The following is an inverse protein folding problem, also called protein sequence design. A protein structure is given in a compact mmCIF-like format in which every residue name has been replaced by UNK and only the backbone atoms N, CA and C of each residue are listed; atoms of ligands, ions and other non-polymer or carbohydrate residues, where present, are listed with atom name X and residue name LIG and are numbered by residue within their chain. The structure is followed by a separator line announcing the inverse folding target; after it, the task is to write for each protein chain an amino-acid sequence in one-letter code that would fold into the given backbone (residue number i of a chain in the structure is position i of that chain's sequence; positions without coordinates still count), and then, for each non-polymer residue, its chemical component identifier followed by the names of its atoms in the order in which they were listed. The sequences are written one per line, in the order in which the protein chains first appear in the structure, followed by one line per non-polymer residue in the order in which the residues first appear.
data_IF_702081208609
#
_entry.id   IF_702081208609
#
_cell.length_a   1.000
_cell.length_b   1.000
_cell.length_c   1.000
_cell.angle_alpha   90.00
_cell.angle_beta   90.00
_cell.angle_gamma   90.00
#
_symmetry.space_group_name_H-M   'P 1'
#
loop_
_entity.id
_entity.type
_entity.pdbx_description
1 polymer ?
#
# COMPACT_ATOMS: atom_id res chain seq x y z
N UNK A 1 12.82 12.20 -14.07
CA UNK A 1 11.52 11.67 -14.70
C UNK A 1 11.49 11.92 -15.49
N UNK A 2 11.35 12.98 -15.97
CA UNK A 2 10.38 14.15 -17.42
C UNK A 2 11.14 13.38 -18.46
N UNK A 3 12.45 13.66 -18.41
CA UNK A 3 13.64 13.71 -19.70
C UNK A 3 13.46 11.91 -20.49
N UNK A 4 13.17 11.13 -19.12
CA UNK A 4 13.21 9.75 -19.29
C UNK A 4 12.25 9.00 -20.26
N UNK A 5 10.86 9.43 -19.50
CA UNK A 5 9.76 8.99 -20.04
C UNK A 5 9.85 9.69 -21.17
N UNK A 6 9.68 10.89 -21.80
CA UNK A 6 9.90 11.60 -23.58
C UNK A 6 10.94 10.41 -23.88
N UNK A 7 11.66 9.75 -23.72
CA UNK A 7 13.12 8.65 -24.43
C UNK A 7 12.38 8.00 -24.31
N UNK A 8 11.69 7.57 -23.84
CA UNK A 8 10.53 6.09 -23.80
C UNK A 8 9.98 6.18 -24.93
N UNK A 9 8.71 7.44 -24.20
CA UNK A 9 7.61 7.80 -25.37
C UNK A 9 8.41 7.87 -26.74
N UNK A 10 9.19 8.11 -27.04
CA UNK A 10 10.07 8.12 -28.58
C UNK A 10 10.25 7.18 -29.18
N UNK A 11 10.85 6.12 -28.57
CA UNK A 11 11.14 4.61 -28.65
C UNK A 11 10.08 3.53 -28.95
N UNK A 12 9.40 3.95 -27.99
CA UNK A 12 7.80 2.98 -27.52
C UNK A 12 6.52 3.09 -28.16
N UNK A 13 6.53 4.51 -28.41
CA UNK A 13 5.37 4.95 -28.69
C UNK A 13 4.37 5.75 -27.36
N UNK A 14 3.01 5.89 -27.44
CA UNK A 14 2.35 6.66 -26.86
C UNK A 14 1.92 5.57 -25.60
N UNK A 15 1.11 4.16 -26.13
CA UNK A 15 0.26 3.56 -26.42
C UNK A 15 0.48 1.95 -26.89
N UNK A 16 -0.23 1.19 -26.31
CA UNK A 16 -0.16 -0.47 -27.21
C UNK A 16 -1.67 -0.46 -28.18
N UNK A 17 -2.56 -0.16 -27.69
CA UNK A 17 -3.81 -0.25 -28.64
C UNK A 17 -4.36 -2.16 -27.87
N UNK A 18 -3.77 -2.22 -26.85
CA UNK A 18 -4.20 -3.45 -27.02
C UNK A 18 -3.84 -4.40 -25.44
N UNK A 19 -4.55 -5.47 -25.27
CA UNK A 19 -4.08 -6.20 -23.77
C UNK A 19 -3.03 -7.12 -24.02
N UNK A 20 -2.55 -7.26 -22.72
CA UNK A 20 -1.12 -7.75 -22.83
C UNK A 20 -0.94 -9.29 -23.20
N UNK A 21 -1.85 -9.82 -23.44
CA UNK A 21 -1.70 -11.80 -24.05
C UNK A 21 -1.78 -11.46 -25.89
N UNK A 22 -2.31 -10.20 -25.90
CA UNK A 22 -2.57 -10.66 -27.94
C UNK A 22 -1.56 -9.47 -28.35
N UNK A 23 -0.97 -8.40 -28.32
CA UNK A 23 0.15 -7.66 -28.74
C UNK A 23 0.46 -6.37 -27.69
N UNK A 24 -0.08 -6.89 -26.46
CA UNK A 24 0.36 -5.60 -25.42
C UNK A 24 1.77 -5.29 -24.63
N UNK A 25 2.31 -6.54 -25.09
CA UNK A 25 3.50 -6.65 -24.11
C UNK A 25 4.39 -6.69 -25.19
N UNK A 26 5.50 -5.51 -24.25
CA UNK A 26 6.74 -5.04 -25.39
C UNK A 26 7.72 -5.68 -24.27
N UNK A 27 9.52 -5.92 -24.65
CA UNK A 27 10.00 -6.13 -23.74
C UNK A 27 10.40 -5.44 -22.64
N UNK A 28 10.07 -3.57 -22.58
CA UNK A 28 10.21 -3.01 -20.88
C UNK A 28 9.17 -3.88 -20.14
N UNK A 29 8.03 -4.18 -20.26
CA UNK A 29 7.32 -4.59 -19.38
C UNK A 29 7.86 -5.84 -18.65
N UNK A 30 8.50 -6.67 -19.63
CA UNK A 30 9.00 -8.13 -18.88
C UNK A 30 10.11 -7.36 -17.91
N UNK A 31 10.93 -6.54 -18.31
CA UNK A 31 11.99 -5.58 -17.46
C UNK A 31 11.99 -4.99 -15.97
N UNK A 32 10.08 -4.78 -16.17
CA UNK A 32 9.78 -4.05 -15.10
C UNK A 32 8.99 -5.06 -14.21
N UNK A 33 8.83 -6.40 -14.55
CA UNK A 33 8.30 -7.27 -14.19
C UNK A 33 9.16 -8.09 -13.26
N UNK A 34 10.98 -7.97 -14.13
CA UNK A 34 11.80 -8.68 -13.09
C UNK A 34 12.66 -7.84 -12.15
N UNK A 35 12.41 -6.14 -12.58
CA UNK A 35 13.01 -5.22 -11.49
C UNK A 35 12.00 -5.54 -9.66
N UNK A 36 10.52 -5.83 -10.08
CA UNK A 36 9.97 -6.03 -9.09
C UNK A 36 9.73 -7.45 -8.31
N UNK A 37 10.56 -7.69 -9.11
CA UNK A 37 10.58 -9.50 -8.17
C UNK A 37 12.03 -9.19 -7.72
N UNK A 38 13.09 -8.50 -8.12
CA UNK A 38 14.42 -9.04 -7.79
C UNK A 38 13.79 -7.52 -6.15
N UNK A 39 13.58 -6.54 -6.13
CA UNK A 39 12.59 -5.96 -5.43
C UNK A 39 12.44 -6.79 -4.12
N UNK A 40 11.20 -7.29 -4.38
CA UNK A 40 10.65 -8.34 -3.56
C UNK A 40 11.43 -9.92 -3.09
N UNK A 41 12.23 -9.61 -3.66
CA UNK A 41 12.88 -11.56 -3.80
C UNK A 41 11.81 -12.26 -4.00
N UNK A 42 11.42 -12.09 -4.73
CA UNK A 42 10.03 -13.14 -5.66
C UNK A 42 10.50 -13.91 -6.61
N UNK A 43 9.96 -14.65 -7.42
CA UNK A 43 10.25 -15.37 -8.27
C UNK A 43 9.60 -14.72 -9.88
N UNK A 44 8.62 -14.37 -9.27
CA UNK A 44 7.96 -13.99 -11.18
C UNK A 44 6.99 -12.45 -10.60
N UNK A 45 6.31 -11.79 -11.37
CA UNK A 45 5.33 -10.68 -11.20
C UNK A 45 4.70 -10.51 -12.40
N UNK A 46 3.45 -10.14 -12.40
CA UNK A 46 2.28 -9.43 -13.37
C UNK A 46 1.97 -7.85 -13.10
N UNK A 47 1.97 -7.55 -13.83
CA UNK A 47 1.57 -5.67 -13.85
C UNK A 47 -0.19 -5.60 -14.51
N UNK A 48 -0.45 -4.55 -13.64
CA UNK A 48 -1.73 -4.35 -13.97
C UNK A 48 -2.15 -2.73 -14.01
N UNK A 49 -2.92 -2.43 -14.36
CA UNK A 49 -3.00 -1.21 -14.73
C UNK A 49 -3.43 -0.13 -13.52
N UNK A 50 -3.90 -0.47 -12.42
CA UNK A 50 -3.73 -0.01 -10.90
C UNK A 50 -3.38 -1.58 -9.92
N UNK A 51 -3.20 -1.09 -8.51
CA UNK A 51 -2.98 -2.55 -7.58
C UNK A 51 -4.87 -2.53 -6.81
N UNK A 52 -5.50 -1.83 -7.21
CA UNK A 52 -6.87 -1.80 -7.61
C UNK A 52 -7.50 -3.40 -7.94
N UNK A 53 -6.80 -2.89 -8.98
CA UNK A 53 -6.81 -4.24 -10.58
C UNK A 53 -6.23 -5.28 -9.84
N UNK A 54 -4.83 -5.26 -8.99
CA UNK A 54 -4.08 -6.83 -8.68
C UNK A 54 -4.93 -7.17 -7.58
N UNK A 55 -5.58 -6.47 -6.36
CA UNK A 55 -6.27 -6.86 -5.43
C UNK A 55 -7.50 -7.61 -5.75
N UNK A 56 -8.12 -6.76 -7.16
CA UNK A 56 -9.29 -8.04 -7.61
C UNK A 56 -9.39 -8.52 -8.07
N UNK A 57 -8.16 -8.88 -8.88
CA UNK A 57 -7.84 -10.03 -9.92
C UNK A 57 -6.93 -11.56 -9.18
N UNK A 58 -6.63 -11.19 -7.80
CA UNK A 58 -5.81 -12.11 -6.83
C UNK A 58 -7.16 -13.65 -6.36
N UNK A 59 -7.92 -13.18 -6.39
CA UNK A 59 -9.05 -14.22 -5.29
C UNK A 59 -9.91 -15.22 -5.95
N UNK A 60 -10.27 -14.98 -7.04
CA UNK A 60 -11.04 -15.52 -7.86
C UNK A 60 -10.78 -16.54 -8.68
N UNK A 61 -9.08 -16.28 -9.26
CA UNK A 61 -8.75 -16.70 -10.03
C UNK A 61 -8.07 -18.08 -9.17
N UNK A 62 -7.66 -17.95 -7.89
CA UNK A 62 -6.73 -18.65 -7.12
C UNK A 62 -7.51 -19.71 -6.25
N UNK A 63 -9.22 -18.98 -5.50
CA UNK A 63 -9.65 -19.94 -4.55
C UNK A 63 -10.79 -19.74 -4.98
N UNK A 64 -11.59 -21.11 -5.16
CA UNK A 64 -13.21 -21.71 -4.95
C UNK A 64 -13.95 -21.84 -3.88
N UNK A 65 -14.87 -22.19 -3.81
CA UNK A 65 -16.11 -22.44 -2.74
C UNK A 65 -15.43 -23.05 -1.37
N UNK A 66 -14.55 -24.38 -1.25
CA UNK A 66 -14.05 -25.27 -0.77
C UNK A 66 -12.71 -24.68 -0.24
N UNK A 67 -12.39 -23.39 -0.44
CA UNK A 67 -11.42 -22.67 0.33
C UNK A 67 -11.88 -21.40 1.56
N UNK A 68 -10.81 -20.87 1.65
CA UNK A 68 -11.04 -19.57 2.73
C UNK A 68 -10.28 -18.68 2.79
N UNK A 69 -10.57 -17.54 2.59
CA UNK A 69 -10.06 -16.04 2.84
C UNK A 69 -10.36 -15.23 4.26
N UNK A 70 -8.81 -15.24 5.01
CA UNK A 70 -8.97 -14.65 6.36
C UNK A 70 -8.44 -13.63 6.26
N UNK A 71 -9.26 -12.64 6.50
CA UNK A 71 -8.85 -10.86 5.71
C UNK A 71 -8.88 -9.65 6.79
N UNK A 72 -7.86 -9.01 7.09
CA UNK A 72 -7.90 -8.31 8.21
C UNK A 72 -9.17 -7.34 7.70
N UNK A 73 -9.88 -6.65 8.99
CA UNK A 73 -10.86 -5.89 9.22
C UNK A 73 -10.95 -4.45 8.70
N UNK A 74 -9.58 -3.82 8.33
CA UNK A 74 -9.41 -2.70 8.10
C UNK A 74 -8.09 -2.30 6.79
N UNK A 75 -8.59 -3.77 6.10
CA UNK A 75 -7.66 -3.96 4.87
C UNK A 75 -8.21 -3.00 3.56
N UNK A 76 -7.65 -2.47 3.06
CA UNK A 76 -8.04 -1.73 1.65
C UNK A 76 -9.46 -1.57 0.50
N UNK A 77 -10.25 -1.05 0.24
CA UNK A 77 -11.51 -1.32 -0.58
C UNK A 77 -11.06 -2.48 -1.43
N UNK A 78 -10.38 -2.42 -2.32
CA UNK A 78 -9.90 -3.30 -3.12
C UNK A 78 -9.47 -4.64 -3.08
N UNK A 79 -9.40 -4.70 -1.68
CA UNK A 79 -8.84 -6.71 -0.98
C UNK A 79 -10.78 -7.04 -0.84
N UNK A 80 -11.11 -5.76 0.05
CA UNK A 80 -12.52 -6.19 0.13
C UNK A 80 -13.25 -6.67 -0.95
N UNK A 81 -13.64 -5.60 -1.91
CA UNK A 81 -14.36 -5.76 -3.35
C UNK A 81 -13.56 -7.12 -3.50
N UNK A 82 -12.46 -7.60 -3.91
CA UNK A 82 -11.99 -8.75 -4.27
C UNK A 82 -11.96 -9.94 -3.85
N UNK A 83 -12.05 -9.88 -2.87
CA UNK A 83 -12.74 -11.16 -1.79
C UNK A 83 -13.98 -11.28 -1.66
N UNK A 84 -15.32 -10.14 -1.90
CA UNK A 84 -16.36 -10.42 -2.11
C UNK A 84 -16.71 -10.85 -3.77
N UNK A 85 -15.98 -10.92 -4.74
CA UNK A 85 -15.75 -11.59 -6.09
C UNK A 85 -15.68 -12.90 -6.09
N UNK A 86 -14.90 -13.49 -4.81
CA UNK A 86 -14.79 -15.06 -5.09
C UNK A 86 -16.01 -15.37 -3.97
N UNK A 87 -15.74 -17.07 -4.35
CA UNK A 87 -16.73 -17.96 -3.98
C UNK A 87 -15.98 -18.34 -2.43
N UNK A 88 -15.05 -18.51 -2.22
CA UNK A 88 -14.33 -18.84 -1.14
C UNK A 88 -14.94 -18.46 0.10
N UNK A 89 -14.99 -19.42 1.24
CA UNK A 89 -15.26 -18.80 2.52
C UNK A 89 -14.91 -17.52 3.17
N UNK A 90 -15.43 -16.96 3.86
CA UNK A 90 -14.74 -15.64 4.21
C UNK A 90 -14.69 -15.20 5.91
N UNK A 91 -14.00 -15.29 6.47
CA UNK A 91 -13.47 -14.93 7.92
C UNK A 91 -12.20 -13.36 8.07
N UNK A 92 -13.41 -12.79 9.17
CA UNK A 92 -12.42 -11.55 9.11
C UNK A 92 -12.41 -11.56 10.87
N UNK A 93 -10.99 -11.02 10.79
CA UNK A 93 -10.36 -10.96 12.04
C UNK A 93 -9.88 -9.46 12.69
N UNK A 94 -10.06 -8.82 13.74
CA UNK A 94 -9.65 -7.49 14.01
C UNK A 94 -8.57 -7.25 13.45
N UNK A 95 -8.53 -5.55 13.36
CA UNK A 95 -7.44 -4.94 12.94
C UNK A 95 -6.22 -5.68 13.67
N UNK A 96 -5.05 -6.09 13.44
CA UNK A 96 -3.96 -6.66 13.90
C UNK A 96 -3.92 -7.32 15.34
N UNK A 97 -5.02 -8.25 15.49
CA UNK A 97 -5.51 -8.65 16.31
C UNK A 97 -4.96 -10.42 16.02
N UNK A 98 -3.89 -10.84 16.64
CA UNK A 98 -3.67 -12.04 16.31
C UNK A 98 -3.98 -13.19 17.38
N UNK A 99 -4.72 -12.86 18.13
CA UNK A 99 -6.09 -13.76 18.99
C UNK A 99 -7.44 -13.84 18.16
N UNK A 100 -7.51 -12.96 17.92
CA UNK A 100 -8.82 -13.12 16.83
C UNK A 100 -8.52 -14.11 15.30
N UNK A 101 -7.32 -13.53 14.65
CA UNK A 101 -6.86 -14.09 13.80
C UNK A 101 -6.31 -15.57 13.88
N UNK A 102 -6.06 -15.71 15.10
CA UNK A 102 -5.78 -17.26 15.36
C UNK A 102 -7.42 -18.22 15.44
N UNK A 103 -8.20 -17.15 16.05
CA UNK A 103 -9.37 -17.96 16.19
C UNK A 103 -10.08 -18.27 14.60
N UNK A 104 -9.93 -17.31 13.79
CA UNK A 104 -10.48 -17.74 12.35
C UNK A 104 -9.70 -18.45 11.90
N UNK A 105 -8.48 -18.72 11.59
CA UNK A 105 -7.38 -19.70 11.07
C UNK A 105 -8.16 -21.02 11.76
N UNK A 106 -8.28 -21.41 12.94
CA UNK A 106 -8.91 -22.85 13.72
C UNK A 106 -10.54 -22.96 13.11
N UNK A 107 -11.34 -21.54 12.95
CA UNK A 107 -12.37 -22.03 12.44
C UNK A 107 -11.76 -22.46 10.97
N UNK A 108 -11.47 -22.12 10.02
CA UNK A 108 -11.15 -22.29 9.16
C UNK A 108 -10.44 -23.76 8.52
N UNK A 109 -10.39 -24.37 9.49
CA UNK A 109 -9.37 -25.82 9.47
C UNK A 109 -10.47 -26.72 8.39
N UNK A 110 -11.14 -26.48 8.06
CA UNK A 110 -12.34 -27.84 7.48
C UNK A 110 -11.63 -27.33 6.05
N UNK A 111 -11.45 -25.96 5.62
CA UNK A 111 -11.03 -25.79 4.21
C UNK A 111 -10.00 -26.40 3.50
N UNK A 112 -10.35 -26.25 2.15
CA UNK A 112 -9.55 -26.90 1.51
C UNK A 112 -7.90 -26.06 1.47
N UNK A 113 -8.08 -24.90 1.39
CA UNK A 113 -7.27 -24.10 1.05
C UNK A 113 -7.10 -23.07 2.58
N UNK A 114 -6.24 -22.04 2.78
CA UNK A 114 -6.58 -21.20 3.64
C UNK A 114 -5.74 -19.70 3.26
N UNK A 115 -5.78 -18.55 3.14
CA UNK A 115 -5.21 -17.50 3.23
C UNK A 115 -5.35 -16.22 4.27
N UNK A 116 -4.18 -16.29 4.41
CA UNK A 116 -4.47 -14.58 5.47
C UNK A 116 -3.85 -13.49 4.17
N UNK A 117 -4.65 -12.62 4.64
CA UNK A 117 -4.82 -11.21 3.35
C UNK A 117 -4.42 -9.95 4.50
N UNK A 118 -3.28 -9.25 4.80
CA UNK A 118 -3.17 -7.88 5.00
C UNK A 118 -2.90 -6.65 4.26
N UNK A 119 -3.16 -5.42 4.80
CA UNK A 119 -2.79 -4.71 4.23
C UNK A 119 -1.17 -4.50 5.03
N UNK A 120 0.26 -4.33 4.69
CA UNK A 120 1.19 -3.99 5.45
C UNK A 120 1.67 -2.87 6.32
N UNK A 121 0.56 -1.79 5.76
CA UNK A 121 0.57 -0.25 6.31
C UNK A 121 -1.00 -0.11 6.03
N UNK A 122 -2.18 0.50 7.28
CA UNK A 122 -3.30 0.46 6.91
C UNK A 122 -2.93 2.12 6.76
N UNK A 123 -4.35 2.23 5.52
CA UNK A 123 -3.50 3.92 5.08
C UNK A 123 -4.34 4.81 5.79
N UNK A 124 -5.50 4.58 6.88
CA UNK A 124 -5.89 5.36 7.52
C UNK A 124 -5.18 5.83 8.62
N UNK A 125 -4.35 5.18 9.46
CA UNK A 125 -3.44 4.90 10.46
C UNK A 125 -2.55 5.09 10.37
N UNK A 126 -2.30 4.71 9.54
CA UNK A 126 -0.35 4.35 9.19
C UNK A 126 -0.05 2.85 10.25
N UNK A 127 -0.82 2.32 10.72
CA UNK A 127 -0.08 1.47 11.57
C UNK A 127 0.41 0.22 10.50
N UNK A 128 0.88 -0.51 11.17
CA UNK A 128 1.71 -1.62 10.21
C UNK A 128 1.57 -3.26 10.84
N UNK A 129 1.47 -3.61 9.59
CA UNK A 129 0.65 -5.39 10.08
C UNK A 129 2.09 -5.93 11.22
N UNK A 130 1.83 -6.52 11.82
CA UNK A 130 3.08 -7.55 12.39
C UNK A 130 2.97 -8.96 11.53
N UNK A 131 4.00 -8.78 10.94
CA UNK A 131 3.85 -9.69 9.69
C UNK A 131 5.29 -11.22 10.22
N UNK A 132 5.60 -10.68 11.43
CA UNK A 132 6.51 -12.15 11.74
C UNK A 132 5.26 -13.34 12.68
N UNK A 133 4.42 -12.38 13.37
CA UNK A 133 3.42 -13.11 14.27
C UNK A 133 2.62 -13.49 12.67
N UNK A 134 2.09 -12.90 12.04
CA UNK A 134 0.73 -13.66 10.84
C UNK A 134 2.07 -14.91 9.76
N UNK A 135 3.16 -14.66 9.93
CA UNK A 135 3.48 -15.36 9.28
C UNK A 135 3.95 -17.05 10.40
N UNK A 136 4.08 -16.63 11.73
CA UNK A 136 4.35 -17.98 12.27
C UNK A 136 2.61 -18.45 12.89
N UNK A 137 1.69 -17.98 12.40
CA UNK A 137 0.41 -18.11 12.29
C UNK A 137 0.09 -19.52 11.00
N UNK A 138 0.35 -18.41 10.19
CA UNK A 138 0.02 -19.10 9.16
C UNK A 138 0.95 -20.31 8.71
N UNK A 139 2.06 -20.19 9.28
CA UNK A 139 2.88 -21.70 9.38
C UNK A 139 1.74 -22.80 10.25
N UNK A 140 2.06 -22.33 11.05
CA UNK A 140 1.20 -22.97 12.25
C UNK A 140 0.32 -23.71 11.69
N UNK A 141 -0.67 -23.15 11.12
CA UNK A 141 -2.50 -23.84 10.42
C UNK A 141 -2.33 -23.89 9.03
N UNK A 142 -1.32 -23.97 8.18
CA UNK A 142 -1.04 -24.53 6.69
C UNK A 142 -1.61 -23.52 5.87
N UNK A 143 -1.47 -22.13 6.14
CA UNK A 143 -1.96 -21.30 5.43
C UNK A 143 -1.12 -20.49 4.68
N UNK A 144 -1.51 -19.72 3.53
CA UNK A 144 -0.98 -19.04 2.53
C UNK A 144 -0.82 -17.39 3.28
N UNK A 145 -0.07 -16.43 2.90
CA UNK A 145 0.18 -15.38 3.36
C UNK A 145 0.37 -14.60 1.76
N UNK A 146 -1.03 -13.01 1.91
CA UNK A 146 -0.51 -12.19 0.96
C UNK A 146 -0.66 -11.19 1.91
N UNK A 147 0.08 -10.31 1.09
CA UNK A 147 0.52 -8.57 1.52
C UNK A 147 0.71 -7.38 0.57
N UNK A 148 -0.57 -6.32 0.62
CA UNK A 148 -0.43 -5.13 -0.10
C UNK A 148 0.00 -4.04 0.73
N UNK A 149 1.54 -4.40 -0.04
CA UNK A 149 2.28 -3.02 -0.22
C UNK A 149 2.81 -1.92 -0.49
N UNK A 150 1.28 -1.15 -0.63
CA UNK A 150 0.84 -0.63 -1.41
C UNK A 150 1.21 1.31 -0.41
N UNK A 151 1.46 1.07 0.73
CA UNK A 151 2.00 2.17 1.87
C UNK A 151 3.29 1.74 2.47
N UNK A 152 3.63 0.64 2.28
CA UNK A 152 4.66 0.06 3.04
C UNK A 152 6.56 0.12 1.97
N UNK A 153 5.95 -0.37 0.68
CA UNK A 153 7.08 -0.42 -0.55
C UNK A 153 7.55 1.03 -0.34
N UNK A 154 8.82 1.28 -1.03
CA UNK A 154 9.70 2.49 -0.69
C UNK A 154 9.59 3.56 0.43
N UNK A 155 9.02 2.77 1.74
CA UNK A 155 8.82 3.42 2.89
C UNK A 155 9.24 2.95 4.11
N UNK A 156 8.82 1.65 4.48
CA UNK A 156 9.29 0.53 5.74
C UNK A 156 10.17 -0.43 5.38
N UNK A 157 11.03 -0.56 6.53
CA UNK A 157 11.87 -1.53 6.89
C UNK A 157 13.54 -0.79 6.59
N UNK A 158 14.62 -1.33 7.09
CA UNK A 158 15.76 -0.04 7.26
C UNK A 158 16.15 0.22 5.99
N UNK A 159 15.77 -0.42 4.62
CA UNK A 159 16.03 0.19 3.27
C UNK A 159 15.10 0.67 2.26
N UNK A 160 13.50 0.91 3.56
CA UNK A 160 12.65 1.16 2.24
C UNK A 160 11.58 -0.14 1.59
N UNK A 161 12.27 -1.54 1.76
CA UNK A 161 11.60 -2.90 1.03
C UNK A 161 10.62 -2.98 1.50
N UNK A 162 9.52 -2.32 2.49
CA UNK A 162 8.20 -2.71 3.10
C UNK A 162 8.53 -3.68 4.12
N UNK A 163 7.40 -4.38 4.58
CA UNK A 163 7.46 -4.88 5.85
C UNK A 163 7.72 -6.06 5.65
N UNK A 164 8.33 -7.02 4.75
CA UNK A 164 9.46 -8.12 5.20
C UNK A 164 10.62 -8.20 5.22
N UNK A 165 10.83 -6.54 4.72
CA UNK A 165 12.00 -6.25 5.12
C UNK A 165 11.72 -5.82 7.12
N UNK A 166 11.15 -5.30 7.02
CA UNK A 166 11.06 -4.70 8.35
C UNK A 166 10.87 -5.94 9.34
N UNK A 167 10.48 -6.83 9.52
CA UNK A 167 9.91 -8.08 10.29
C UNK A 167 11.27 -9.15 9.90
N UNK A 168 11.51 -9.34 8.59
CA UNK A 168 12.58 -10.71 8.34
C UNK A 168 11.33 -11.67 7.58
N UNK A 169 10.51 -11.22 7.27
CA UNK A 169 9.50 -12.29 6.52
C UNK A 169 9.54 -13.20 4.88
N UNK A 170 10.99 -12.84 4.65
CA UNK A 170 10.93 -13.11 2.90
C UNK A 170 11.00 -14.46 3.02
N UNK A 171 10.47 -14.90 1.90
CA UNK A 171 10.19 -16.15 2.01
C UNK A 171 9.43 -17.12 2.70
N UNK A 172 8.96 -16.18 3.63
CA UNK A 172 7.29 -16.17 4.14
C UNK A 172 5.78 -15.62 3.86
N UNK A 173 5.76 -14.94 3.23
CA UNK A 173 4.89 -14.26 1.97
C UNK A 173 4.79 -15.30 0.63
N UNK A 174 3.67 -15.53 0.51
CA UNK A 174 2.97 -16.23 -0.61
C UNK A 174 3.07 -14.93 -2.28
N UNK A 175 2.39 -14.03 -1.68
CA UNK A 175 1.68 -12.61 -2.18
C UNK A 175 1.92 -11.39 -2.00
N UNK A 176 2.65 -10.54 -2.69
CA UNK A 176 2.43 -9.28 -2.64
C UNK A 176 2.12 -8.87 -3.36
N UNK A 177 1.02 -7.87 -3.47
CA UNK A 177 0.69 -6.39 -4.20
C UNK A 177 0.86 -5.25 -3.65
N UNK A 178 1.10 -3.96 -5.03
CA UNK A 178 1.72 -3.41 -4.88
C UNK A 178 1.20 -2.33 -6.10
N UNK A 179 1.23 -0.76 -5.36
CA UNK A 179 1.02 0.28 -6.46
C UNK A 179 2.69 0.77 -6.85
N UNK A 180 2.37 1.32 -8.52
CA UNK A 180 3.54 2.10 -9.00
C UNK A 180 3.03 3.77 -8.68
N UNK A 181 1.44 3.89 -7.98
CA UNK A 181 0.37 5.48 -8.28
C UNK A 181 1.20 5.90 -6.70
N UNK A 182 2.27 5.67 -6.17
CA UNK A 182 2.77 6.18 -4.71
C UNK A 182 4.29 6.41 -4.79
N UNK A 183 5.08 5.82 -3.33
CA UNK A 183 6.45 6.23 -3.21
C UNK A 183 7.00 5.16 -4.60
N UNK A 184 6.70 4.81 -5.57
CA UNK A 184 7.49 3.93 -6.74
C UNK A 184 6.88 4.82 -7.82
N UNK A 185 6.77 6.10 -8.38
CA UNK A 185 6.72 7.36 -9.23
C UNK A 185 5.51 8.52 -9.37
N UNK A 186 4.35 7.61 -8.69
CA UNK A 186 3.07 8.61 -8.55
C UNK A 186 2.09 8.52 -9.64
N UNK A 187 2.34 7.81 -10.69
CA UNK A 187 1.61 7.73 -11.68
C UNK A 187 0.67 7.09 -11.49
N UNK A 188 0.25 5.97 -12.21
CA UNK A 188 -0.43 4.67 -12.27
C UNK A 188 -0.04 3.21 -12.70
N UNK A 189 -0.26 2.17 -12.54
CA UNK A 189 -0.13 0.78 -12.05
C UNK A 189 0.06 0.40 -11.25
N UNK A 190 -0.62 -0.87 -11.46
CA UNK A 190 -0.14 -2.04 -9.75
C UNK A 190 0.59 -3.39 -10.46
N UNK A 191 1.01 -4.27 -9.30
CA UNK A 191 1.33 -5.04 -9.71
C UNK A 191 1.39 -6.17 -8.15
N UNK A 192 1.20 -7.94 -8.61
CA UNK A 192 1.07 -9.18 -7.87
C UNK A 192 2.29 -9.73 -8.32
N UNK A 193 3.24 -9.78 -7.23
CA UNK A 193 4.03 -10.69 -6.84
C UNK A 193 4.33 -11.77 -6.27
N UNK A 194 5.08 -12.81 -6.33
CA UNK A 194 5.23 -13.93 -5.73
C UNK A 194 5.88 -15.43 -6.15
N UNK A 195 5.05 -16.10 -5.69
CA UNK A 195 5.40 -17.47 -6.28
C UNK A 195 5.20 -17.70 -7.87
N UNK A 196 6.05 -18.21 -8.73
CA UNK A 196 5.94 -18.08 -10.30
C UNK A 196 4.65 -19.12 -10.54
N UNK A 197 4.18 -20.22 -10.03
CA UNK A 197 3.47 -20.84 -10.44
C UNK A 197 1.78 -20.00 -10.04
N UNK A 198 1.69 -19.72 -9.03
CA UNK A 198 0.66 -18.15 -8.74
C UNK A 198 0.86 -17.26 -9.88
N UNK A 199 1.57 -16.34 -10.36
CA UNK A 199 1.98 -15.54 -11.22
C UNK A 199 1.74 -15.82 -12.86
N UNK A 200 1.97 -17.50 -12.80
CA UNK A 200 1.51 -17.90 -14.07
C UNK A 200 -0.09 -18.55 -14.26
N UNK A 201 -0.56 -18.70 -12.79
CA UNK A 201 -2.17 -18.74 -12.69
C UNK A 201 -2.84 -17.91 -13.37
N UNK A 202 -2.49 -16.57 -12.67
CA UNK A 202 -3.03 -15.18 -12.47
C UNK A 202 -2.71 -14.60 -14.30
N UNK A 203 -1.48 -15.19 -14.67
CA UNK A 203 -1.79 -14.74 -16.51
C UNK A 203 -2.86 -15.19 -17.03
N UNK A 204 -3.02 -16.35 -17.10
CA UNK A 204 -3.63 -17.54 -17.98
C UNK A 204 -5.71 -17.02 -17.30
N UNK A 205 -5.62 -16.35 -15.70
CA UNK A 205 -7.24 -16.24 -15.16
C UNK A 205 -7.78 -15.04 -14.78
N UNK A 206 -6.69 -13.82 -14.52
CA UNK A 206 -7.13 -12.91 -13.67
C UNK A 206 -7.95 -12.18 -14.60
N UNK A 207 -8.98 -11.63 -14.94
CA UNK A 207 -9.53 -10.90 -15.97
C UNK A 207 -9.57 -9.61 -15.46
N UNK A 208 -8.98 -9.01 -14.29
CA UNK A 208 -8.24 -7.44 -14.61
C UNK A 208 -6.62 -7.60 -15.60
N UNK A 209 -6.19 -8.50 -15.79
CA UNK A 209 -5.23 -8.71 -16.73
C UNK A 209 -5.44 -8.80 -17.89
N UNK A 210 -6.25 -9.67 -18.21
CA UNK A 210 -6.93 -10.23 -19.59
C UNK A 210 -7.33 -9.32 -20.45
N UNK A 211 -8.51 -8.60 -19.50
CA UNK A 211 -9.01 -7.63 -20.35
C UNK A 211 -8.76 -6.21 -20.04
N UNK A 212 -8.20 -5.94 -19.37
CA UNK A 212 -7.50 -4.33 -19.54
C UNK A 212 -6.26 -3.65 -20.51
N UNK A 213 -5.89 -3.36 -21.27
CA UNK A 213 -4.74 -2.57 -21.50
C UNK A 213 -3.44 -2.66 -20.70
N UNK A 214 -2.30 -2.89 -21.90
CA UNK A 214 -1.16 -2.69 -21.37
C UNK A 214 -0.67 -1.73 -20.71
N UNK A 215 -0.13 -0.71 -19.45
CA UNK A 215 0.13 0.14 -19.11
C UNK A 215 1.53 0.91 -20.32
N UNK A 216 1.54 2.06 -20.61
CA UNK A 216 1.99 2.87 -21.44
C UNK A 216 3.40 2.83 -20.82
N UNK A 217 3.92 2.86 -22.39
CA UNK A 217 5.54 2.30 -21.97
C UNK A 217 6.39 3.75 -21.36
N UNK A 218 5.93 4.67 -21.20
CA UNK A 218 5.95 6.29 -20.60
C UNK A 218 5.70 5.94 -19.15
N UNK A 219 5.11 5.19 -18.45
CA UNK A 219 4.87 4.80 -17.57
C UNK A 219 5.92 3.19 -17.27
N UNK A 220 6.14 2.90 -17.65
CA UNK A 220 6.98 1.74 -17.53
C UNK A 220 8.47 2.12 -17.64
N UNK A 221 8.74 2.97 -18.08
CA UNK A 221 10.11 3.06 -18.13
C UNK A 221 10.37 4.13 -17.16
N UNK A 222 9.47 5.15 -16.68
CA UNK A 222 9.58 5.67 -15.52
C UNK A 222 9.47 4.95 -14.07
N UNK A 223 9.07 3.94 -14.18
CA UNK A 223 8.74 3.08 -12.88
C UNK A 223 10.36 2.31 -13.18
N UNK A 224 10.87 1.74 -14.31
CA UNK A 224 12.58 1.20 -14.46
C UNK A 224 13.46 2.17 -13.65
N UNK A 225 13.07 3.33 -14.36
CA UNK A 225 14.18 4.30 -13.26
C UNK A 225 14.23 4.37 -11.92
N UNK A 226 12.90 4.58 -11.32
CA UNK A 226 12.57 4.69 -9.72
C UNK A 226 13.53 2.96 -9.54
N UNK A 227 13.12 2.08 -9.79
CA UNK A 227 13.32 0.75 -9.21
C UNK A 227 15.02 0.78 -9.58
N UNK A 228 15.47 1.39 -10.81
CA UNK A 228 17.06 1.75 -10.64
C UNK A 228 17.66 2.92 -9.81
N UNK A 229 17.13 3.69 -9.65
CA UNK A 229 17.34 4.60 -8.33
C UNK A 229 16.94 4.57 -6.72
N UNK A 230 15.84 3.12 -6.34
CA UNK A 230 16.06 2.72 -5.27
C UNK A 230 17.34 1.56 -4.85
N UNK A 231 17.63 1.15 -5.72
CA UNK A 231 18.91 0.33 -6.15
C UNK A 231 20.27 0.45 -5.71
N UNK A 232 19.99 2.12 -6.42
CA UNK A 232 21.55 2.85 -5.95
C UNK A 232 21.50 3.94 -4.68
N UNK A 233 20.85 3.73 -4.18
CA UNK A 233 20.84 4.86 -3.11
C UNK A 233 19.51 4.61 -1.88
N UNK A 234 19.69 5.17 -0.90
CA UNK A 234 18.80 4.83 0.37
C UNK A 234 18.69 6.49 0.62
N UNK A 235 19.18 7.66 0.21
CA UNK A 235 19.03 8.45 0.68
C UNK A 235 17.81 9.41 0.33
N UNK A 236 16.70 8.95 0.06
CA UNK A 236 15.27 9.41 0.24
C UNK A 236 14.84 9.09 0.83
N UNK A 237 14.95 7.61 1.20
CA UNK A 237 14.07 7.21 2.42
C UNK A 237 14.70 7.28 3.27
N UNK A 238 16.42 7.62 3.82
CA UNK A 238 16.97 8.54 5.37
C UNK A 238 16.10 10.17 5.58
N UNK A 239 16.19 10.66 4.44
CA UNK A 239 15.48 12.23 4.15
C UNK A 239 14.09 11.67 4.96
N UNK A 240 13.40 10.96 4.17
CA UNK A 240 11.78 10.51 4.63
C UNK A 240 11.58 10.38 6.36
N UNK A 241 12.37 9.48 6.72
CA UNK A 241 12.13 8.91 8.49
C UNK A 241 12.60 10.19 8.55
N UNK A 242 13.79 11.27 8.64
CA UNK A 242 13.83 12.00 9.06
C UNK A 242 13.25 13.16 9.25
N UNK A 243 12.32 13.54 8.26
CA UNK A 243 11.29 14.49 8.21
C UNK A 243 9.92 13.72 9.04
N UNK A 244 9.56 12.57 9.10
CA UNK A 244 8.58 11.90 9.81
C UNK A 244 9.17 11.96 11.19
N UNK A 245 10.22 11.99 11.59
CA UNK A 245 10.33 11.95 12.98
C UNK A 245 10.48 12.93 13.55
N UNK A 246 10.38 14.31 12.53
CA UNK A 246 10.60 15.65 12.74
C UNK A 246 9.47 16.19 12.78
N UNK A 247 8.16 16.08 11.82
CA UNK A 247 7.20 16.71 12.41
C UNK A 247 6.61 15.79 13.42
N UNK A 248 6.52 14.81 13.80
CA UNK A 248 5.72 13.66 14.85
C UNK A 248 6.28 14.37 16.39
N UNK A 249 7.56 14.69 16.07
CA UNK A 249 8.32 14.84 17.19
C UNK A 249 7.49 16.35 17.75
N UNK A 250 7.59 17.35 17.08
CA UNK A 250 7.02 18.58 16.45
C UNK A 250 5.77 18.85 17.31
N UNK A 251 4.79 17.85 16.72
CA UNK A 251 2.98 17.79 16.60
C UNK A 251 2.80 17.37 17.81
N UNK A 252 3.34 16.18 18.68
CA UNK A 252 3.29 15.59 19.68
C UNK A 252 3.80 16.95 20.75
N UNK A 253 4.67 17.46 21.28
CA UNK A 253 5.19 18.57 21.42
C UNK A 253 4.13 19.91 21.67
N UNK A 254 3.99 19.61 20.69
CA UNK A 254 2.78 21.12 20.35
C UNK A 254 1.25 20.53 21.07
N UNK A 255 1.52 19.16 21.77
CA UNK A 255 0.13 19.19 22.51
C UNK A 255 -0.82 18.05 21.36
N UNK A 256 -0.66 17.80 19.94
CA UNK A 256 -1.47 16.72 19.12
C UNK A 256 -1.86 15.22 19.66
N UNK A 257 -2.46 14.85 19.58
CA UNK A 257 -2.52 13.19 19.71
C UNK A 257 -2.20 12.96 17.87
N UNK A 258 -1.09 12.09 18.39
CA UNK A 258 -0.66 11.37 16.87
C UNK A 258 -1.16 9.92 16.98
N UNK A 259 -1.32 9.19 16.19
CA UNK A 259 -1.10 7.66 16.58
C UNK A 259 -0.01 7.11 16.38
N UNK A 260 0.37 6.22 17.46
CA UNK A 260 1.65 5.66 16.97
C UNK A 260 2.19 5.08 15.29
N UNK A 261 3.16 5.14 14.97
CA UNK A 261 3.58 4.50 13.20
C UNK A 261 4.62 4.66 13.06
N UNK A 262 5.41 3.45 12.51
CA UNK A 262 6.23 3.24 11.67
C UNK A 262 6.93 3.42 9.82
N UNK A 263 5.62 4.47 9.94
CA UNK A 263 5.19 4.84 8.27
C UNK A 263 5.50 6.21 7.86
N UNK A 264 5.21 6.40 7.04
CA UNK A 264 4.91 8.17 6.58
C UNK A 264 3.95 9.08 6.97
N UNK A 265 2.90 7.81 7.39
CA UNK A 265 1.17 8.44 7.52
C UNK A 265 1.55 8.73 9.25
N UNK A 266 1.29 10.12 9.23
CA UNK A 266 0.59 10.89 10.64
C UNK A 266 -1.15 11.16 10.52
N UNK A 267 -1.70 10.10 11.58
CA UNK A 267 -3.09 10.71 11.72
C UNK A 267 -2.71 11.38 13.21
N UNK A 268 -3.17 12.78 12.22
CA UNK A 268 -3.40 14.11 13.80
C UNK A 268 -5.03 13.47 14.49
N UNK A 269 -5.07 13.30 15.13
CA UNK A 269 -6.53 12.49 15.58
C UNK A 269 -7.52 14.13 16.45
N UNK A 270 -8.44 14.31 15.44
CA UNK A 270 -9.53 15.29 16.40
C UNK A 270 -10.42 14.87 16.97
N UNK A 271 -11.04 12.94 16.31
CA UNK A 271 -12.88 12.36 16.88
C UNK A 271 -13.40 12.97 16.30
N UNK A 272 -14.14 14.18 16.12
CA UNK A 272 -14.97 14.92 15.85
C UNK A 272 -15.07 15.14 14.50
N UNK A 273 -16.14 14.36 13.41
CA UNK A 273 -16.18 14.74 12.33
C UNK A 273 -16.46 15.95 11.69
N UNK A 274 -17.07 16.94 12.09
CA UNK A 274 -17.50 18.29 11.54
C UNK A 274 -16.33 19.36 12.19
N UNK A 275 -15.61 18.84 13.43
CA UNK A 275 -14.33 19.40 13.46
C UNK A 275 -13.23 19.10 12.67
N UNK A 276 -13.22 17.92 11.71
CA UNK A 276 -12.11 17.54 11.08
C UNK A 276 -12.48 17.96 9.89
N UNK A 277 -13.59 18.35 9.64
CA UNK A 277 -13.99 19.41 8.25
C UNK A 277 -13.48 20.78 7.92
N UNK A 278 -14.02 20.91 9.02
CA UNK A 278 -13.77 22.47 9.66
C UNK A 278 -11.95 22.83 10.21
N UNK A 279 -11.37 21.79 10.55
CA UNK A 279 -9.73 21.70 10.57
C UNK A 279 -9.42 21.98 9.25
N UNK A 280 -9.76 21.24 8.39
CA UNK A 280 -9.11 21.23 6.91
C UNK A 280 -9.46 21.80 5.95
N UNK A 281 -10.67 22.79 6.22
CA UNK A 281 -11.22 23.87 5.16
C UNK A 281 -9.80 25.58 5.89
N UNK A 282 -10.04 25.50 7.18
CA UNK A 282 -8.99 26.35 7.79
C UNK A 282 -7.10 26.05 7.31
N UNK A 283 -6.92 24.52 7.24
CA UNK A 283 -6.03 24.61 6.72
C UNK A 283 -5.33 24.70 5.63
N UNK A 284 -6.80 24.86 4.29
CA UNK A 284 -6.23 25.17 3.32
C UNK A 284 -6.13 26.46 2.83
N UNK A 285 -7.28 27.33 3.87
CA UNK A 285 -6.74 28.51 3.66
C UNK A 285 -5.21 29.30 4.30
N UNK A 286 -4.65 28.51 5.14
CA UNK A 286 -3.39 28.63 5.67
C UNK A 286 -2.22 28.41 4.36
N UNK A 287 -2.80 27.70 2.99
CA UNK A 287 -2.15 27.22 1.98
C UNK A 287 -1.36 26.08 2.11
N UNK A 288 -2.06 24.80 3.12
CA UNK A 288 -1.36 23.54 3.62
C UNK A 288 -2.67 22.67 2.95
N UNK A 289 -2.54 22.09 1.85
CA UNK A 289 -3.71 20.68 1.36
C UNK A 289 -3.74 19.43 2.28
N UNK A 290 -4.41 19.52 3.04
CA UNK A 290 -5.02 18.49 3.97
C UNK A 290 -6.81 17.65 3.69
N UNK A 291 -7.02 16.52 4.08
CA UNK A 291 -8.48 16.44 4.06
C UNK A 291 -9.08 15.70 5.19
N UNK A 292 -9.72 15.80 6.09
CA UNK A 292 -9.93 15.59 7.10
C UNK A 292 -10.95 14.44 7.09
N UNK A 293 -10.70 12.98 7.27
CA UNK A 293 -11.23 11.52 7.20
C UNK A 293 -11.98 11.47 8.54
N UNK A 294 -13.39 11.00 7.61
CA UNK A 294 -14.69 10.61 9.43
C UNK A 294 -15.15 9.53 8.65
N UNK A 295 -16.30 8.84 9.49
CA UNK A 295 -17.03 7.66 9.09
C UNK A 295 -17.85 7.96 8.00
N UNK A 296 -18.11 7.15 7.00
CA UNK A 296 -17.43 5.63 7.03
C UNK A 296 -16.25 5.14 6.43
N UNK A 297 -15.60 6.09 6.25
CA UNK A 297 -13.59 6.08 5.88
C UNK A 297 -13.01 5.79 7.11
N UNK A 298 -12.87 6.48 8.12
CA UNK A 298 -12.98 5.69 9.72
C UNK A 298 -13.84 5.26 10.40
N UNK A 299 -13.37 4.65 11.53
CA UNK A 299 -15.00 4.69 12.86
C UNK A 299 -15.80 5.41 12.96
N UNK A 300 -16.88 5.52 13.35
CA UNK A 300 -17.49 6.91 14.58
C UNK A 300 -16.81 6.89 15.38
N UNK A 301 -16.26 8.70 15.92
CA UNK A 301 -15.77 8.92 17.00
C UNK A 301 -13.75 9.14 16.27
N UNK A 302 -14.01 8.40 15.64
CA UNK A 302 -12.12 8.70 15.06
C UNK A 302 -11.40 9.35 14.12
N UNK A 303 -12.47 10.85 13.62
CA UNK A 303 -12.57 11.47 12.81
C UNK A 303 -10.60 12.14 13.31
N UNK A 304 -9.98 12.28 12.09
CA UNK A 304 -8.62 12.91 11.97
C UNK A 304 -8.52 13.82 10.42
N UNK A 305 -7.10 14.52 10.95
CA UNK A 305 -6.54 14.55 9.78
C UNK A 305 -5.09 13.65 9.29
N UNK A 306 -5.43 13.01 8.21
CA UNK A 306 -4.16 12.36 7.35
C UNK A 306 -3.11 13.23 7.03
N UNK A 307 -2.06 13.27 7.65
CA UNK A 307 -0.80 13.89 6.96
C UNK A 307 0.20 12.73 6.42
N UNK A 308 0.37 13.28 4.72
CA UNK A 308 1.35 12.66 4.29
C UNK A 308 2.80 13.03 4.23
N UNK A 309 3.83 12.17 4.47
CA UNK A 309 5.01 13.45 4.66
C UNK A 309 5.82 12.60 3.75
N UNK A 310 6.24 13.32 2.79
CA UNK A 310 7.61 13.10 1.89
C UNK A 310 8.89 13.29 1.85
N UNK A 311 9.74 12.45 1.23
CA UNK A 311 11.02 13.13 1.33
C UNK A 311 11.52 14.57 -0.04
N UNK A 312 10.30 14.75 -0.79
CA UNK A 312 10.54 15.69 -1.44
C UNK A 312 10.20 17.29 -0.08
N UNK A 313 9.37 16.92 0.96
CA UNK A 313 9.60 18.02 2.07
C UNK A 313 11.06 18.84 2.30
N UNK A 314 10.96 20.07 2.55
CA UNK A 314 12.14 20.62 2.92
C UNK A 314 11.95 20.94 4.50
N UNK A 315 12.54 21.34 5.11
CA UNK A 315 12.38 21.34 6.48
C UNK A 315 11.46 22.93 6.73
N UNK A 316 11.42 23.78 5.97
CA UNK A 316 10.81 24.93 5.86
C UNK A 316 9.12 24.73 5.57
N UNK A 317 8.88 23.71 4.66
CA UNK A 317 7.52 23.17 4.70
C UNK A 317 6.99 22.58 5.32
N UNK A 318 7.47 22.01 6.21
CA UNK A 318 7.53 21.20 7.41
C UNK A 318 7.28 22.09 8.65
N UNK A 319 7.72 23.21 8.76
CA UNK A 319 7.80 24.58 10.00
C UNK A 319 6.81 25.27 9.37
N UNK A 320 6.36 25.50 8.07
CA UNK A 320 4.76 26.23 7.92
C UNK A 320 3.78 24.95 8.32
N UNK A 321 3.92 24.31 7.57
CA UNK A 321 2.86 23.37 8.20
C UNK A 321 2.61 22.82 9.78
N UNK A 322 3.41 22.57 10.23
CA UNK A 322 3.56 22.56 11.93
C UNK A 322 2.80 23.76 12.64
N UNK A 323 3.41 24.88 12.11
CA UNK A 323 2.58 26.00 12.38
C UNK A 323 1.43 26.36 12.10
N UNK A 324 1.05 26.00 11.04
CA UNK A 324 -0.58 26.12 10.56
C UNK A 324 -1.19 25.27 11.27
N UNK A 325 -1.12 24.66 11.55
CA UNK A 325 -2.06 23.20 12.55
C UNK A 325 -1.94 23.88 13.83
N UNK A 326 -0.69 24.12 14.36
CA UNK A 326 -0.67 25.13 15.84
C UNK A 326 -1.49 26.06 15.87
N UNK A 327 -1.63 26.96 14.31
CA UNK A 327 -2.65 28.21 14.53
C UNK A 327 -3.70 27.68 14.95
N UNK A 328 -4.74 26.70 13.57
CA UNK A 328 -5.91 26.27 13.53
C UNK A 328 -6.27 25.55 14.86
N UNK A 329 -5.10 24.93 15.66
CA UNK A 329 -5.71 24.22 16.61
C UNK A 329 -5.89 25.35 17.83
N UNK A 330 -5.60 26.33 18.01
CA UNK A 330 -5.81 27.12 18.97
C UNK A 330 -7.25 27.77 18.35
N UNK A 331 -7.08 28.31 17.47
CA UNK A 331 -8.67 28.64 17.38
C UNK A 331 -9.53 28.04 17.27
N UNK A 332 -9.26 26.80 16.98
CA UNK A 332 -10.31 25.73 17.14
C UNK A 332 -11.04 24.85 18.33
N UNK A 333 -9.54 25.24 19.38
CA UNK A 333 -9.66 24.73 21.10
C UNK A 333 -9.28 23.02 20.71
N UNK A 334 -8.50 22.87 19.82
CA UNK A 334 -7.36 21.39 19.80
C UNK A 334 -6.78 21.75 20.71
N UNK A 335 -6.22 22.62 20.75
CA UNK A 335 -4.67 23.21 21.82
C UNK A 335 -5.56 23.87 22.91
N UNK A 336 -4.53 24.12 23.74
CA UNK A 336 -4.80 25.22 24.83
C UNK A 336 -3.74 26.43 24.81
#
# INVERSE_FOLDING_TARGET
MCIRDRQIMERRGYGMSSVRFICGTQDIHKELEAAISDYFKTEDTILYAACFDANGGVFEPLFTEEDAIISDSLNHASIIDGVRLCKAKRYRYANADMADLERCLQEAQAQRFRIVVTDGVFSMDGNVAPMDRICDLAEKYDALVMVDESHSAGVVGPTGHGVSEQYGTYGRVDIYTGTLGKAFGGALGGFTTGRKEIIDLLRQRSRPYLFSNSLAPGIIGASLEVFKMLKESNALHDKLLENVNYFRDKMTAAGFDIKPTQSAICAVMLYDAKLSQIYATRMQEEGIYVTGFYYPVVPKDQARIRVQISAGHEKEHLDKCIAAFIKVGKELGVLK
#
